data_IF_251790239713
#
_entry.id   IF_251790239713
#
_cell.length_a   1.000
_cell.length_b   1.000
_cell.length_c   1.000
_cell.angle_alpha   90.00
_cell.angle_beta   90.00
_cell.angle_gamma   90.00
#
_symmetry.space_group_name_H-M   'P 1'
#
loop_
_entity.id
_entity.type
_entity.pdbx_description
1 polymer ?
#
# COMPACT_ATOMS: atom_id res chain seq x y z
N UNK A 1 -11.28 46.06 23.24
CA UNK A 1 -12.54 45.87 23.47
C UNK A 1 -12.74 46.00 21.60
N UNK A 2 -12.44 44.71 21.11
CA UNK A 2 -12.71 44.03 19.26
C UNK A 2 -12.89 43.36 19.13
N UNK A 3 -14.19 42.74 18.86
CA UNK A 3 -14.62 41.81 19.33
C UNK A 3 -13.83 40.78 17.84
N UNK A 4 -13.64 39.50 18.04
CA UNK A 4 -13.54 38.23 16.91
C UNK A 4 -14.83 37.67 16.47
N UNK A 5 -15.29 37.83 14.78
CA UNK A 5 -16.12 37.11 14.35
C UNK A 5 -15.57 35.99 13.87
N UNK A 6 -16.17 35.10 14.94
CA UNK A 6 -15.95 33.40 15.08
C UNK A 6 -16.87 32.64 13.99
N UNK A 7 -16.63 32.57 12.41
CA UNK A 7 -17.36 31.72 11.60
C UNK A 7 -16.96 30.64 11.73
N UNK A 8 -17.70 29.90 12.01
CA UNK A 8 -18.23 28.55 12.33
C UNK A 8 -18.71 27.54 11.28
N UNK A 9 -17.62 27.34 10.61
CA UNK A 9 -17.95 26.42 9.22
C UNK A 9 -18.31 25.06 9.72
N UNK A 10 -19.86 24.92 9.40
CA UNK A 10 -20.58 23.43 10.09
C UNK A 10 -20.17 22.52 9.34
N UNK A 11 -19.22 21.65 10.20
CA UNK A 11 -18.98 20.11 8.97
C UNK A 11 -19.76 19.14 9.18
N UNK A 12 -19.97 19.08 7.87
CA UNK A 12 -21.05 18.32 7.31
C UNK A 12 -20.64 16.98 7.33
N UNK A 13 -20.93 16.46 8.78
CA UNK A 13 -20.81 15.16 9.06
C UNK A 13 -22.03 14.36 8.08
N UNK A 14 -21.39 13.70 6.98
CA UNK A 14 -22.34 12.57 5.83
C UNK A 14 -22.08 11.38 6.31
N UNK A 15 -22.53 10.64 6.87
CA UNK A 15 -22.92 9.25 7.09
C UNK A 15 -22.72 8.53 5.95
N UNK A 16 -21.63 7.79 6.05
CA UNK A 16 -21.05 7.22 4.83
C UNK A 16 -22.27 5.54 4.74
N UNK A 17 -23.31 6.17 4.51
CA UNK A 17 -23.99 5.05 3.50
C UNK A 17 -23.18 5.22 2.43
N UNK A 18 -23.33 4.33 1.09
CA UNK A 18 -22.70 4.16 -0.06
C UNK A 18 -23.34 4.91 -1.02
N UNK A 19 -22.73 6.30 -1.33
CA UNK A 19 -23.37 6.96 -2.11
C UNK A 19 -22.45 6.44 -3.42
N UNK A 20 -23.34 6.23 -4.51
CA UNK A 20 -22.88 5.79 -5.67
C UNK A 20 -22.02 6.53 -5.93
N UNK A 21 -20.58 6.30 -6.20
CA UNK A 21 -19.43 7.47 -6.27
C UNK A 21 -19.71 7.34 -8.47
N UNK A 22 -20.53 8.39 -8.46
CA UNK A 22 -20.23 8.27 -10.32
C UNK A 22 -18.64 8.37 -10.40
N UNK A 23 -18.37 6.66 -11.32
CA UNK A 23 -17.06 6.86 -11.57
C UNK A 23 -16.47 7.78 -12.77
N UNK A 24 -17.12 8.58 -13.23
CA UNK A 24 -16.88 9.19 -14.36
C UNK A 24 -16.49 10.63 -14.21
N UNK A 25 -16.58 10.75 -12.47
CA UNK A 25 -15.96 12.07 -12.23
C UNK A 25 -14.25 11.69 -11.98
N UNK A 26 -13.93 12.76 -11.79
CA UNK A 26 -12.05 12.87 -11.80
C UNK A 26 -12.37 12.97 -10.15
N UNK A 27 -11.25 11.88 -9.88
CA UNK A 27 -11.14 11.93 -8.46
C UNK A 27 -9.76 12.64 -7.42
N UNK A 28 -9.91 13.47 -5.99
CA UNK A 28 -9.08 14.17 -5.87
C UNK A 28 -7.71 14.08 -5.99
N UNK A 29 -6.75 12.58 -6.04
CA UNK A 29 -6.16 12.46 -6.98
C UNK A 29 -5.88 13.00 -7.98
N UNK A 30 -6.69 12.35 -9.44
CA UNK A 30 -6.39 12.63 -10.35
C UNK A 30 -6.29 14.53 -10.71
N UNK A 31 -7.51 15.27 -9.90
CA UNK A 31 -7.30 16.27 -9.98
C UNK A 31 -5.70 17.37 -9.16
N UNK A 32 -5.03 16.51 -8.62
CA UNK A 32 -3.73 16.50 -8.35
C UNK A 32 -2.56 16.67 -9.43
N UNK A 33 -2.87 16.23 -10.78
CA UNK A 33 -2.33 16.22 -12.20
C UNK A 33 -1.53 17.30 -12.37
N UNK A 34 -2.34 18.47 -13.04
CA UNK A 34 -1.31 19.43 -13.49
C UNK A 34 -0.84 20.47 -12.35
N UNK A 35 -1.03 20.26 -10.95
CA UNK A 35 -0.18 20.63 -10.20
C UNK A 35 1.29 19.41 -10.44
N UNK A 36 1.14 18.31 -9.94
CA UNK A 36 2.17 17.25 -10.30
C UNK A 36 3.16 17.60 -11.04
N UNK A 37 2.59 17.69 -12.56
CA UNK A 37 3.47 17.95 -13.95
C UNK A 37 3.85 19.53 -13.62
N UNK A 38 3.91 20.47 -13.17
CA UNK A 38 3.83 21.97 -12.89
C UNK A 38 5.03 21.62 -11.90
N UNK A 39 5.19 20.59 -10.55
CA UNK A 39 5.98 21.02 -9.48
C UNK A 39 7.06 19.93 -9.69
N UNK A 40 7.41 18.92 -10.60
CA UNK A 40 7.69 17.83 -10.85
C UNK A 40 7.55 17.20 -12.64
N UNK A 41 8.30 18.67 -13.64
CA UNK A 41 8.53 18.22 -15.05
C UNK A 41 9.24 16.52 -15.42
N UNK A 42 10.24 16.95 -14.83
CA UNK A 42 10.90 15.62 -15.60
C UNK A 42 10.44 14.00 -14.57
N UNK A 43 9.73 14.25 -13.52
CA UNK A 43 8.78 12.51 -12.96
C UNK A 43 7.60 12.03 -13.31
N UNK A 44 6.52 13.48 -13.19
CA UNK A 44 5.18 13.17 -13.53
C UNK A 44 5.13 12.73 -14.80
N UNK A 45 5.61 13.08 -15.90
CA UNK A 45 5.03 13.01 -16.95
C UNK A 45 6.43 11.86 -17.45
N UNK A 46 7.24 10.88 -17.01
CA UNK A 46 7.98 10.22 -17.12
C UNK A 46 7.50 8.76 -17.87
N UNK A 47 6.71 8.57 -17.44
CA UNK A 47 5.95 7.26 -18.35
C UNK A 47 4.29 7.45 -18.93
N UNK A 48 4.36 9.12 -19.48
CA UNK A 48 3.33 10.04 -20.41
C UNK A 48 3.31 8.87 -21.52
N UNK A 49 4.27 8.46 -22.10
CA UNK A 49 4.43 7.91 -23.63
C UNK A 49 3.09 6.72 -23.50
N UNK A 50 2.83 6.17 -22.82
CA UNK A 50 2.17 5.24 -22.29
C UNK A 50 0.76 5.29 -22.29
N UNK A 51 0.42 6.62 -21.70
CA UNK A 51 -0.82 6.90 -21.34
C UNK A 51 -1.10 7.42 -23.08
N UNK A 52 -0.39 8.19 -23.55
CA UNK A 52 -0.70 9.38 -24.83
C UNK A 52 -1.29 8.04 -25.83
N UNK A 53 -0.20 6.58 -25.54
CA UNK A 53 -0.85 5.74 -26.62
C UNK A 53 -2.00 5.09 -26.31
N UNK A 54 -2.39 4.77 -24.81
CA UNK A 54 -4.01 4.58 -24.53
C UNK A 54 -4.51 5.33 -24.65
N UNK A 55 -4.81 6.70 -25.10
CA UNK A 55 -5.86 7.97 -25.32
C UNK A 55 -6.09 7.86 -26.34
N UNK A 56 -4.78 7.67 -27.81
CA UNK A 56 -5.05 7.45 -29.14
C UNK A 56 -5.75 6.02 -29.18
N UNK A 57 -5.80 4.95 -28.41
CA UNK A 57 -6.32 3.89 -28.69
C UNK A 57 -7.99 3.60 -28.36
N UNK A 58 -7.98 4.38 -27.32
CA UNK A 58 -9.26 4.75 -26.69
C UNK A 58 -10.35 5.34 -28.12
N UNK A 59 -9.89 6.10 -28.62
CA UNK A 59 -10.30 7.29 -29.39
C UNK A 59 -11.29 6.06 -30.56
N UNK A 60 -10.73 4.72 -30.91
CA UNK A 60 -11.13 3.71 -31.44
C UNK A 60 -12.04 2.79 -31.00
N UNK A 61 -12.27 2.68 -29.68
CA UNK A 61 -12.87 1.86 -28.89
C UNK A 61 -14.32 2.04 -28.65
N UNK A 62 -15.17 1.35 -29.12
CA UNK A 62 -16.81 1.55 -29.46
C UNK A 62 -17.54 0.73 -28.40
N UNK A 63 -16.56 -0.26 -27.90
CA UNK A 63 -17.47 -1.62 -26.87
C UNK A 63 -16.53 -1.76 -25.63
N UNK A 64 -17.33 -2.62 -24.55
CA UNK A 64 -17.17 -2.69 -23.38
C UNK A 64 -15.42 -3.89 -23.76
N UNK A 65 -16.38 -5.23 -24.80
CA UNK A 65 -15.24 -6.10 -24.68
C UNK A 65 -13.60 -5.09 -25.29
N UNK A 66 -13.69 -4.72 -26.21
CA UNK A 66 -12.65 -3.93 -26.72
C UNK A 66 -12.14 -3.23 -25.47
N UNK A 67 -12.54 -1.80 -24.69
CA UNK A 67 -12.40 -1.40 -23.81
C UNK A 67 -11.61 -1.86 -22.66
N UNK A 68 -12.17 -3.43 -22.44
CA UNK A 68 -11.76 -3.96 -21.41
C UNK A 68 -10.01 -4.42 -21.91
N UNK A 69 -10.07 -5.29 -23.18
CA UNK A 69 -9.01 -5.19 -23.46
C UNK A 69 -7.97 -4.71 -23.19
N UNK A 70 -8.29 -2.93 -23.92
CA UNK A 70 -7.04 -2.50 -24.22
C UNK A 70 -6.60 -1.69 -22.73
N UNK A 71 -7.68 -1.21 -21.96
CA UNK A 71 -7.50 -1.54 -20.43
C UNK A 71 -6.23 -2.07 -19.57
N UNK A 72 -6.56 -3.67 -19.42
CA UNK A 72 -6.09 -5.44 -19.19
C UNK A 72 -4.47 -4.45 -19.95
N UNK A 73 -4.17 -4.60 -21.49
CA UNK A 73 -3.36 -4.28 -21.71
C UNK A 73 -2.22 -3.30 -21.34
N UNK A 74 -2.96 -1.98 -21.14
CA UNK A 74 -1.87 -0.71 -20.87
C UNK A 74 -1.87 -0.61 -19.50
N UNK A 75 -2.74 -1.50 -17.99
CA UNK A 75 -2.59 -1.90 -17.28
C UNK A 75 -1.08 -2.21 -16.89
N UNK A 76 -1.28 -3.65 -17.39
CA UNK A 76 0.34 -4.64 -17.25
C UNK A 76 1.50 -3.82 -17.78
N UNK A 77 1.52 -3.53 -19.08
CA UNK A 77 2.76 -2.64 -19.65
C UNK A 77 2.94 -1.41 -18.87
N UNK A 78 1.97 -0.71 -17.74
CA UNK A 78 2.11 0.44 -17.37
C UNK A 78 3.50 0.02 -16.32
N UNK A 79 2.96 -1.40 -15.62
CA UNK A 79 3.64 -1.67 -14.29
C UNK A 79 5.07 -2.27 -15.16
N UNK A 80 5.08 -2.83 -16.05
CA UNK A 80 6.76 -3.34 -17.03
C UNK A 80 7.37 -1.73 -17.31
N UNK A 81 6.76 -0.90 -17.54
CA UNK A 81 7.61 0.46 -18.36
C UNK A 81 7.78 1.29 -17.32
N UNK A 82 6.85 1.21 -15.58
CA UNK A 82 7.55 1.71 -14.45
C UNK A 82 8.85 0.72 -13.93
N UNK A 83 8.95 -0.69 -13.46
CA UNK A 83 10.17 -1.38 -13.23
C UNK A 83 11.35 -0.91 -14.09
N UNK A 84 11.29 -1.27 -15.72
CA UNK A 84 12.08 -0.63 -16.19
C UNK A 84 12.66 0.71 -16.23
N UNK A 85 11.79 1.91 -16.15
CA UNK A 85 11.79 3.34 -15.65
C UNK A 85 12.88 3.21 -14.42
N UNK A 86 12.51 2.73 -13.71
CA UNK A 86 13.41 2.47 -12.38
C UNK A 86 14.40 2.33 -11.95
N UNK A 87 14.59 0.80 -12.73
CA UNK A 87 16.15 0.04 -13.10
C UNK A 87 17.16 1.04 -13.58
N UNK A 88 16.39 1.49 -14.57
CA UNK A 88 16.89 2.58 -15.74
C UNK A 88 17.81 3.61 -15.02
N UNK A 89 17.23 4.18 -14.44
CA UNK A 89 17.30 5.43 -13.96
C UNK A 89 17.97 5.68 -12.22
N UNK A 90 18.25 4.05 -11.38
CA UNK A 90 18.81 4.65 -10.55
C UNK A 90 18.49 6.00 -9.46
N UNK A 91 16.94 6.43 -9.92
CA UNK A 91 17.36 7.53 -9.18
C UNK A 91 16.29 7.31 -7.57
N UNK A 92 15.88 6.21 -7.24
CA UNK A 92 15.39 5.63 -6.49
C UNK A 92 13.63 6.63 -6.20
N UNK A 93 13.18 6.40 -7.39
CA UNK A 93 11.59 7.58 -7.53
C UNK A 93 10.76 6.50 -7.80
N UNK A 94 9.63 6.47 -6.83
CA UNK A 94 7.94 5.66 -6.99
C UNK A 94 7.30 6.63 -7.21
N UNK A 95 7.66 7.96 -7.52
CA UNK A 95 6.15 8.45 -8.46
C UNK A 95 6.25 8.62 -9.12
N UNK A 96 6.91 8.26 -10.59
CA UNK A 96 6.50 8.07 -11.90
C UNK A 96 5.47 7.20 -11.47
N UNK A 97 5.62 6.02 -11.11
CA UNK A 97 4.29 5.09 -11.40
C UNK A 97 3.49 5.60 -10.74
N UNK A 98 3.45 6.04 -9.68
CA UNK A 98 2.13 6.68 -9.20
C UNK A 98 1.28 7.84 -9.84
N UNK A 99 2.45 8.70 -10.33
CA UNK A 99 1.72 9.71 -10.93
C UNK A 99 1.22 9.50 -12.79
N UNK A 100 1.81 8.26 -13.59
CA UNK A 100 1.32 7.68 -14.58
C UNK A 100 0.22 6.71 -14.19
N UNK A 101 -0.61 6.09 -13.29
CA UNK A 101 -1.44 5.56 -12.76
C UNK A 101 -2.49 6.33 -13.01
N UNK A 102 -2.70 7.33 -12.32
CA UNK A 102 -3.51 8.60 -11.96
C UNK A 102 -4.06 9.12 -13.34
N UNK A 103 -2.93 9.43 -14.33
CA UNK A 103 -3.00 9.86 -15.60
C UNK A 103 -3.56 8.93 -16.50
N UNK A 104 -3.64 7.56 -16.22
CA UNK A 104 -4.27 6.27 -17.37
C UNK A 104 -5.76 6.42 -16.65
N UNK A 105 -5.75 6.41 -15.32
CA UNK A 105 -7.41 6.56 -14.65
C UNK A 105 -8.04 7.66 -15.25
N UNK A 106 -7.36 9.03 -15.54
CA UNK A 106 -7.99 10.07 -16.00
C UNK A 106 -8.37 9.96 -17.18
N UNK A 107 -7.48 9.21 -17.99
CA UNK A 107 -7.80 9.57 -19.53
C UNK A 107 -9.01 7.92 -19.72
N UNK A 108 -8.79 7.16 -18.87
CA UNK A 108 -10.40 5.75 -18.82
C UNK A 108 -11.91 6.82 -18.62
N UNK A 109 -11.82 7.40 -17.39
CA UNK A 109 -12.80 7.75 -16.90
C UNK A 109 -13.64 9.05 -17.83
N UNK A 110 -12.54 9.53 -18.30
CA UNK A 110 -12.55 10.95 -19.34
C UNK A 110 -13.24 10.81 -20.76
N UNK A 111 -13.11 8.87 -20.73
CA UNK A 111 -13.34 8.18 -22.68
C UNK A 111 -15.21 8.09 -22.73
N UNK A 112 -15.47 8.95 -23.66
CA UNK A 112 -16.99 8.76 -23.96
C UNK A 112 -17.72 7.26 -23.83
N UNK A 113 -16.69 6.40 -24.32
CA UNK A 113 -17.00 4.97 -24.14
C UNK A 113 -16.94 4.56 -22.71
N UNK A 114 -16.42 5.23 -21.91
CA UNK A 114 -16.68 4.35 -20.50
C UNK A 114 -17.53 5.30 -19.78
N UNK A 115 -18.00 6.05 -20.03
CA UNK A 115 -19.16 6.99 -19.29
C UNK A 115 -20.72 5.98 -20.10
N UNK A 116 -20.91 5.60 -20.89
CA UNK A 116 -21.77 4.77 -21.68
C UNK A 116 -21.50 3.55 -20.91
N UNK A 117 -20.83 2.48 -20.39
CA UNK A 117 -20.81 1.46 -19.58
C UNK A 117 -21.82 1.36 -18.12
N UNK A 118 -22.15 0.22 -18.04
CA UNK A 118 -23.32 0.21 -16.94
C UNK A 118 -22.20 0.60 -15.58
N UNK A 119 -22.81 1.16 -14.06
CA UNK A 119 -21.85 1.16 -13.15
C UNK A 119 -21.27 0.37 -12.48
N UNK A 120 -21.46 -1.03 -12.67
CA UNK A 120 -20.77 -2.18 -12.35
C UNK A 120 -19.56 -2.46 -13.19
N UNK A 121 -19.74 -2.13 -14.86
CA UNK A 121 -18.84 -2.68 -15.96
C UNK A 121 -17.62 -1.41 -15.28
N UNK A 122 -18.12 -0.20 -15.15
CA UNK A 122 -16.83 1.03 -14.58
C UNK A 122 -16.12 0.37 -13.65
N UNK A 123 -17.07 0.01 -12.93
CA UNK A 123 -15.98 -0.44 -11.30
C UNK A 123 -15.47 -1.18 -11.70
N UNK A 124 -15.71 -2.29 -12.26
CA UNK A 124 -14.64 -3.65 -12.49
C UNK A 124 -13.49 -3.45 -13.24
N UNK A 125 -13.59 -2.06 -14.08
CA UNK A 125 -12.77 -2.05 -15.32
C UNK A 125 -11.84 -1.34 -14.65
N UNK A 126 -11.85 -0.30 -13.81
CA UNK A 126 -11.15 0.70 -13.12
C UNK A 126 -10.42 -0.42 -11.60
N UNK A 127 -11.28 -1.11 -11.16
CA UNK A 127 -10.55 -2.30 -10.07
C UNK A 127 -9.73 -3.26 -10.69
N UNK A 128 -10.01 -3.85 -11.96
CA UNK A 128 -8.64 -4.56 -12.83
C UNK A 128 -7.87 -3.87 -13.30
N UNK A 129 -7.82 -2.28 -13.51
CA UNK A 129 -6.91 -1.19 -13.90
C UNK A 129 -5.70 -1.24 -12.52
N UNK A 130 -6.41 -1.09 -11.31
CA UNK A 130 -5.60 -1.19 -10.13
C UNK A 130 -5.03 -2.15 -9.89
N UNK A 131 -5.66 -3.14 -9.55
CA UNK A 131 -4.87 -4.76 -9.46
C UNK A 131 -3.50 -4.74 -10.49
N UNK A 132 -3.69 -4.52 -11.98
CA UNK A 132 -2.71 -4.96 -12.90
C UNK A 132 -1.77 -3.67 -12.84
N UNK A 133 -1.92 -2.32 -12.38
CA UNK A 133 -0.88 -1.33 -12.15
C UNK A 133 0.03 -1.66 -11.22
N UNK A 134 -0.09 -1.99 -10.65
CA UNK A 134 0.22 -2.35 -8.93
C UNK A 134 0.77 -3.94 -9.00
N UNK A 135 1.50 -4.76 -10.65
CA UNK A 135 1.90 -5.87 -10.47
C UNK A 135 1.08 -7.16 -9.98
N UNK A 136 -0.17 -6.91 -10.11
CA UNK A 136 -0.74 -8.36 -9.08
C UNK A 136 -0.30 -9.25 -10.65
N UNK A 137 -0.43 -9.22 -11.96
CA UNK A 137 0.39 -10.16 -12.47
C UNK A 137 1.17 -10.32 -13.06
N UNK A 138 2.78 -9.71 -12.38
CA UNK A 138 3.90 -9.60 -12.59
C UNK A 138 4.45 -10.61 -11.77
N UNK A 139 4.13 -11.07 -10.41
CA UNK A 139 4.38 -12.13 -9.34
C UNK A 139 4.43 -13.01 -10.19
N UNK A 140 5.90 -13.66 -10.42
CA UNK A 140 6.60 -14.82 -10.80
C UNK A 140 8.17 -15.18 -10.63
N UNK A 141 7.92 -16.34 -9.61
CA UNK A 141 9.31 -16.74 -8.63
C UNK A 141 9.44 -17.93 -10.15
N UNK A 142 10.62 -16.99 -10.91
CA UNK A 142 11.45 -17.59 -11.85
C UNK A 142 12.94 -17.57 -12.18
N UNK A 143 13.44 -16.73 -11.26
CA UNK A 143 15.29 -16.76 -10.41
C UNK A 143 15.53 -18.23 -10.13
N UNK A 144 14.50 -19.31 -9.81
CA UNK A 144 15.41 -20.83 -9.43
C UNK A 144 15.97 -20.60 -8.11
N UNK A 145 15.52 -19.68 -7.19
CA UNK A 145 15.94 -19.20 -6.04
C UNK A 145 15.50 -20.21 -5.05
N UNK A 146 15.75 -20.67 -3.86
CA UNK A 146 14.96 -21.59 -2.94
C UNK A 146 14.05 -21.23 -2.27
N UNK A 147 14.03 -20.17 -1.96
CA UNK A 147 12.77 -19.30 -1.30
C UNK A 147 11.90 -18.49 -2.15
N UNK A 148 10.75 -18.13 -1.75
CA UNK A 148 9.57 -16.90 -2.09
C UNK A 148 9.01 -16.20 -1.46
N UNK A 149 9.77 -15.08 -1.57
CA UNK A 149 9.27 -13.87 -0.91
C UNK A 149 8.30 -12.79 -1.53
N UNK A 150 7.11 -12.69 -0.95
CA UNK A 150 5.95 -11.65 -1.70
C UNK A 150 6.37 -10.29 -0.67
N UNK A 151 6.26 -9.45 -1.07
CA UNK A 151 6.69 -8.16 -0.27
C UNK A 151 5.37 -6.85 -0.99
N UNK A 152 5.14 -5.80 -0.31
CA UNK A 152 4.04 -4.98 -0.44
C UNK A 152 4.96 -3.60 -0.12
N UNK A 153 4.38 -2.46 -1.13
CA UNK A 153 4.93 -1.29 -0.15
C UNK A 153 3.54 -0.06 -0.95
N UNK A 154 3.56 1.32 -0.30
CA UNK A 154 2.76 2.20 -0.62
C UNK A 154 2.83 2.97 -1.66
N UNK A 155 1.98 3.53 -2.23
CA UNK A 155 1.68 4.95 -2.97
C UNK A 155 2.47 5.73 -1.66
N UNK A 156 2.65 6.89 -2.75
CA UNK A 156 2.84 8.54 -1.86
C UNK A 156 1.64 8.90 -1.38
N UNK A 157 1.79 9.45 -0.26
CA UNK A 157 0.43 9.96 0.26
C UNK A 157 0.98 11.62 1.17
N UNK A 158 -0.22 11.85 1.41
CA UNK A 158 -0.13 13.91 2.02
C UNK A 158 0.32 14.18 0.95
N UNK A 159 -0.18 14.58 -0.17
CA UNK A 159 0.57 15.25 -1.59
C UNK A 159 -0.76 16.94 -1.65
N UNK A 160 -1.32 16.63 -1.04
CA UNK A 160 -2.12 18.14 -0.57
C UNK A 160 -1.16 18.96 0.32
N UNK A 161 -0.24 18.63 1.18
CA UNK A 161 0.68 19.20 2.14
C UNK A 161 2.16 19.40 1.24
N UNK A 162 2.12 18.14 0.53
CA UNK A 162 3.60 18.09 -0.36
C UNK A 162 3.39 17.40 -1.39
N UNK A 163 3.13 18.11 -2.81
CA UNK A 163 3.07 17.36 -4.15
C UNK A 163 3.92 16.28 -4.26
N UNK A 164 5.29 16.58 -4.02
CA UNK A 164 6.65 16.15 -3.99
C UNK A 164 7.00 15.23 -3.28
N UNK A 165 6.24 14.79 -2.41
CA UNK A 165 6.02 13.32 -1.59
C UNK A 165 6.37 12.23 -2.23
N UNK A 166 7.90 11.58 -1.90
CA UNK A 166 8.00 10.14 -1.93
C UNK A 166 7.44 9.28 -1.14
N UNK A 167 7.40 7.85 -1.28
CA UNK A 167 7.26 7.01 -0.15
C UNK A 167 8.39 6.07 -0.34
N UNK A 168 8.94 5.85 1.20
CA UNK A 168 10.07 4.86 1.59
C UNK A 168 9.58 3.64 1.10
N UNK A 169 8.28 3.22 1.75
CA UNK A 169 7.89 1.96 1.42
C UNK A 169 7.61 1.14 -0.28
N UNK A 170 7.11 2.31 -1.45
CA UNK A 170 6.97 2.16 -2.47
C UNK A 170 8.40 1.94 -3.41
N UNK A 171 9.53 2.61 -2.38
CA UNK A 171 11.05 2.76 -3.22
C UNK A 171 10.95 1.23 -3.05
N UNK A 172 11.08 0.62 -1.74
CA UNK A 172 12.05 -0.63 -1.63
C UNK A 172 10.99 -1.59 -2.61
N UNK A 173 9.60 -1.65 -2.54
CA UNK A 173 9.12 -2.80 -3.03
C UNK A 173 9.75 -2.35 -4.53
N UNK A 174 9.73 -1.33 -5.46
CA UNK A 174 10.18 -1.06 -6.37
C UNK A 174 11.93 -1.37 -6.82
N UNK A 175 12.55 -1.54 -5.96
CA UNK A 175 14.04 -1.47 -5.85
C UNK A 175 14.45 -3.09 -5.76
N UNK A 176 13.75 -4.08 -4.68
CA UNK A 176 13.50 -5.48 -4.50
C UNK A 176 12.96 -6.27 -5.37
N UNK A 177 12.09 -6.02 -6.35
CA UNK A 177 11.34 -6.48 -7.38
C UNK A 177 12.36 -7.30 -8.48
N UNK A 178 12.24 -8.52 -8.46
CA UNK A 178 12.84 -9.56 -9.28
C UNK A 178 14.38 -9.79 -8.51
N UNK A 179 14.56 -9.15 -7.43
CA UNK A 179 15.62 -9.17 -6.29
C UNK A 179 16.39 -10.47 -6.22
N UNK A 180 17.25 -11.15 -6.01
CA UNK A 180 17.58 -12.46 -5.42
C UNK A 180 18.27 -12.13 -3.98
N UNK A 181 17.96 -12.77 -2.97
CA UNK A 181 19.27 -12.40 -2.40
C UNK A 181 19.51 -13.95 -1.35
N UNK A 182 20.33 -13.68 -0.98
CA UNK A 182 21.53 -15.25 -0.11
C UNK A 182 22.08 -14.83 1.23
N UNK A 183 21.75 -15.83 1.48
CA UNK A 183 22.20 -16.34 3.43
C UNK A 183 22.51 -17.45 3.55
N UNK A 184 23.32 -17.69 3.91
CA UNK A 184 23.51 -18.99 4.48
C UNK A 184 23.63 -20.28 3.59
N UNK A 185 23.87 -19.89 2.63
CA UNK A 185 23.80 -21.02 1.66
C UNK A 185 22.30 -20.89 0.49
N UNK A 186 21.24 -20.03 1.30
CA UNK A 186 19.83 -20.35 1.19
C UNK A 186 19.99 -19.10 0.24
N UNK A 187 18.76 -19.05 -0.92
CA UNK A 187 18.60 -18.04 -1.46
C UNK A 187 17.31 -17.58 -1.79
N UNK A 188 16.96 -16.59 -1.81
CA UNK A 188 15.25 -16.04 -1.54
C UNK A 188 15.00 -15.36 -2.65
N UNK A 189 14.04 -15.48 -3.72
CA UNK A 189 14.15 -14.47 -4.33
C UNK A 189 12.56 -13.77 -4.24
N UNK A 190 13.04 -12.34 -4.40
CA UNK A 190 11.54 -10.98 -4.17
C UNK A 190 10.66 -10.72 -4.97
N UNK A 191 9.46 -11.09 -4.86
CA UNK A 191 8.59 -10.18 -5.96
C UNK A 191 7.77 -9.56 -5.58
N UNK A 192 7.37 -7.91 -5.69
CA UNK A 192 6.38 -7.28 -5.17
C UNK A 192 5.35 -6.87 -5.84
N UNK A 193 4.50 -6.28 -4.55
CA UNK A 193 3.14 -5.50 -5.36
C UNK A 193 3.67 -4.22 -4.27
N UNK A 194 2.67 -3.15 -5.20
CA UNK A 194 2.11 -2.02 -4.50
C UNK A 194 1.04 -1.69 -4.18
N UNK A 195 0.42 -0.96 -3.17
CA UNK A 195 -0.72 -0.85 -2.29
C UNK A 195 -0.97 0.44 -2.22
N UNK A 196 -2.63 0.90 -2.36
CA UNK A 196 -2.99 2.34 -2.23
C UNK A 196 -2.75 2.95 -0.51
N UNK A 197 -3.00 4.00 -0.57
CA UNK A 197 -3.26 4.79 0.41
C UNK A 197 -4.85 5.40 0.48
N UNK A 198 -5.71 4.12 0.61
CA UNK A 198 -7.45 4.64 0.62
C UNK A 198 -7.78 3.56 0.95
N UNK A 199 -8.79 4.13 1.97
CA UNK A 199 -9.32 3.07 2.94
C UNK A 199 -10.23 2.16 2.09
N UNK A 200 -11.16 2.71 0.83
CA UNK A 200 -12.22 1.96 -0.06
C UNK A 200 -11.72 0.94 -0.76
N UNK A 201 -10.88 1.04 -0.80
CA UNK A 201 -9.29 -0.41 -2.01
C UNK A 201 -9.53 -1.47 -0.49
N UNK A 202 -8.72 -1.29 0.09
CA UNK A 202 -8.85 -2.47 1.79
C UNK A 202 -10.32 -2.68 2.23
N UNK A 203 -11.18 -1.93 2.27
CA UNK A 203 -12.85 -2.02 2.44
C UNK A 203 -13.70 -3.23 1.17
N UNK A 204 -13.22 -2.76 0.09
CA UNK A 204 -13.51 -3.85 -0.90
C UNK A 204 -12.66 -5.11 -1.17
N UNK A 205 -11.46 -5.09 -0.15
CA UNK A 205 -10.85 -6.30 -0.53
C UNK A 205 -9.56 -6.39 -1.29
N UNK A 206 -8.70 -4.98 -1.13
CA UNK A 206 -8.07 -5.30 -2.29
C UNK A 206 -6.87 -5.93 -1.51
N UNK A 207 -6.20 -6.08 -0.57
CA UNK A 207 -5.42 -7.06 0.42
C UNK A 207 -5.77 -8.25 0.43
N UNK A 208 -6.83 -9.38 0.29
CA UNK A 208 -7.17 -10.26 0.00
C UNK A 208 -7.22 -10.77 -0.94
N UNK A 209 -7.19 -9.91 -2.40
CA UNK A 209 -7.61 -9.79 -3.78
C UNK A 209 -6.03 -10.18 -4.29
N UNK A 210 -4.50 -9.33 -3.51
CA UNK A 210 -3.61 -9.31 -3.67
C UNK A 210 -2.27 -10.59 -3.03
N UNK A 211 -2.91 -11.05 -1.83
CA UNK A 211 -1.97 -11.92 -0.98
C UNK A 211 -2.74 -13.14 -1.05
N UNK A 212 -3.81 -13.15 -0.90
CA UNK A 212 -4.85 -14.85 -0.80
C UNK A 212 -4.24 -15.72 -1.68
N UNK A 213 -4.28 -15.65 -3.17
CA UNK A 213 -3.40 -16.42 -3.87
C UNK A 213 -2.28 -16.78 -3.41
N UNK A 214 -1.28 -16.30 -3.09
CA UNK A 214 0.13 -17.31 -2.88
C UNK A 214 -0.07 -17.72 -1.09
N UNK A 215 -0.86 -16.60 -0.33
CA UNK A 215 -0.79 -17.64 0.83
C UNK A 215 -1.64 -18.80 1.05
N UNK A 216 -3.04 -18.90 0.29
CA UNK A 216 -3.90 -19.84 0.47
C UNK A 216 -3.21 -21.37 -0.66
N UNK A 217 -2.81 -20.97 -1.54
CA UNK A 217 -1.98 -22.05 -2.46
C UNK A 217 -0.96 -22.08 -1.90
N UNK A 218 -0.07 -21.80 -0.66
CA UNK A 218 1.37 -21.64 0.02
C UNK A 218 2.72 -21.31 -1.00
N UNK A 219 1.86 -20.64 -1.78
CA UNK A 219 3.23 -20.61 -2.64
C UNK A 219 4.34 -20.14 -2.24
N UNK A 220 4.87 -19.19 -1.54
CA UNK A 220 5.71 -18.28 -1.43
C UNK A 220 5.95 -18.79 0.64
N UNK A 221 7.44 -18.48 0.70
CA UNK A 221 7.65 -18.68 1.99
C UNK A 221 7.67 -17.32 2.84
N UNK A 222 7.95 -16.68 2.82
CA UNK A 222 7.31 -15.32 3.49
C UNK A 222 6.62 -14.39 2.76
N UNK A 223 5.79 -13.70 3.74
CA UNK A 223 5.05 -12.33 2.95
C UNK A 223 5.59 -10.97 4.16
N UNK A 224 6.28 -9.96 3.36
CA UNK A 224 6.45 -9.27 4.38
C UNK A 224 5.44 -7.48 3.61
N UNK A 225 5.27 -7.05 4.28
CA UNK A 225 4.20 -5.41 4.13
C UNK A 225 5.16 -4.22 4.76
N UNK A 226 5.51 -3.50 3.67
CA UNK A 226 6.62 -2.27 4.05
C UNK A 226 5.31 -0.96 3.97
N UNK A 227 5.74 0.03 4.89
CA UNK A 227 5.25 1.36 5.04
C UNK A 227 6.48 2.26 5.57
N UNK A 228 5.83 3.03 5.27
CA UNK A 228 6.87 4.57 5.58
C UNK A 228 6.11 4.65 7.32
N UNK A 229 7.39 5.15 8.49
CA UNK A 229 7.13 4.68 9.71
C UNK A 229 7.77 6.23 10.69
N UNK A 230 8.49 5.84 11.13
CA UNK A 230 9.10 7.01 12.10
C UNK A 230 10.61 7.14 11.39
N UNK A 231 11.52 6.94 13.03
CA UNK A 231 12.67 7.13 13.29
C UNK A 231 13.79 6.22 12.61
N UNK A 232 13.05 4.98 12.71
CA UNK A 232 14.45 3.77 12.74
C UNK A 232 13.51 2.78 11.95
N UNK A 233 14.07 1.52 11.51
CA UNK A 233 12.99 0.65 11.56
C UNK A 233 12.03 -0.34 12.37
N UNK A 234 11.04 -0.27 12.14
CA UNK A 234 10.03 -0.74 13.36
C UNK A 234 9.08 -2.26 12.72
N UNK A 235 10.35 -3.35 13.50
CA UNK A 235 9.37 -4.88 12.98
C UNK A 235 7.76 -4.64 13.77
N UNK A 236 6.96 -4.55 13.19
CA UNK A 236 5.68 -4.32 13.73
C UNK A 236 5.04 -5.66 14.59
N UNK A 237 5.56 -6.00 16.12
CA UNK A 237 5.03 -7.02 16.54
C UNK A 237 3.25 -7.76 16.54
N UNK A 238 2.55 -6.65 16.90
CA UNK A 238 1.24 -6.79 17.12
C UNK A 238 0.33 -5.20 16.30
N UNK A 239 -0.34 -5.91 15.33
CA UNK A 239 -0.78 -5.47 14.29
C UNK A 239 -2.50 -5.76 14.94
N UNK A 240 -3.56 -4.78 14.75
CA UNK A 240 -4.78 -4.45 15.78
C UNK A 240 -5.89 -4.64 14.64
N UNK A 241 -6.95 -5.08 15.00
CA UNK A 241 -8.36 -4.68 14.16
C UNK A 241 -8.71 -3.91 13.87
N UNK A 242 -8.85 -2.53 14.49
CA UNK A 242 -9.56 -1.03 14.41
C UNK A 242 -8.77 0.15 13.84
N UNK A 243 -9.13 0.84 13.42
CA UNK A 243 -9.15 2.21 12.35
C UNK A 243 -8.97 3.12 14.12
N UNK A 244 -8.28 4.21 14.27
CA UNK A 244 -8.56 5.18 15.15
C UNK A 244 -7.63 6.28 14.63
N UNK A 245 -7.09 6.07 13.39
CA UNK A 245 -6.67 7.73 13.09
C UNK A 245 -7.60 8.43 13.03
N UNK A 246 -7.56 9.74 12.84
CA UNK A 246 -8.11 11.13 12.79
C UNK A 246 -7.52 11.49 11.19
N UNK A 247 -6.98 11.15 10.21
CA UNK A 247 -6.51 11.51 8.81
C UNK A 247 -7.02 10.71 7.95
N UNK A 248 -6.91 12.08 6.45
CA UNK A 248 -7.75 11.75 5.45
C UNK A 248 -6.47 10.57 4.70
N UNK A 249 -7.34 9.86 3.79
CA UNK A 249 -6.86 8.97 3.07
C UNK A 249 -6.40 10.12 1.16
N UNK A 250 -5.73 9.12 0.75
CA UNK A 250 -5.09 9.94 -0.82
C UNK A 250 -6.48 10.53 -1.28
N UNK A 251 -7.58 10.33 -1.18
CA UNK A 251 -9.05 11.00 -1.75
C UNK A 251 -9.54 11.58 -1.06
N UNK A 252 -8.98 12.21 0.41
CA UNK A 252 -9.16 12.89 1.65
C UNK A 252 -10.62 12.65 1.92
N UNK A 253 -10.76 11.46 2.19
CA UNK A 253 -11.93 10.54 2.91
C UNK A 253 -11.37 10.44 4.10
N UNK A 254 -11.93 10.67 5.16
CA UNK A 254 -11.90 10.19 6.52
C UNK A 254 -12.79 8.73 7.09
N UNK A 255 -12.51 8.09 7.45
CA UNK A 255 -13.41 6.94 8.13
C UNK A 255 -14.41 7.45 9.04
N UNK A 256 -13.95 8.62 9.81
CA UNK A 256 -14.39 9.13 11.04
C UNK A 256 -14.12 8.21 12.42
N UNK A 257 -13.04 7.45 12.28
CA UNK A 257 -12.58 6.60 13.60
C UNK A 257 -11.49 7.85 13.98
N UNK A 258 -11.50 7.62 15.46
CA UNK A 258 -11.03 8.46 16.54
C UNK A 258 -10.11 7.28 17.54
N UNK A 259 -8.73 7.60 18.15
CA UNK A 259 -8.62 6.87 19.66
C UNK A 259 -9.80 6.54 20.86
N UNK A 260 -10.79 7.88 20.74
CA UNK A 260 -11.56 7.47 21.71
C UNK A 260 -13.47 7.18 21.27
N UNK A 261 -13.33 6.78 19.70
CA UNK A 261 -14.09 5.87 19.09
C UNK A 261 -13.90 4.94 17.89
N UNK A 262 -12.55 4.09 17.92
CA UNK A 262 -11.92 2.93 17.27
C UNK A 262 -13.32 2.09 16.45
N UNK A 263 -12.77 2.01 15.75
CA UNK A 263 -13.69 1.66 13.82
C UNK A 263 -13.57 0.15 13.55
N UNK A 264 -13.99 -0.87 13.46
CA UNK A 264 -14.07 -1.98 12.70
C UNK A 264 -13.63 -1.52 11.18
N UNK A 265 -13.27 -1.76 10.28
CA UNK A 265 -12.62 -2.15 9.24
C UNK A 265 -14.09 -2.61 8.36
N UNK A 266 -14.18 -2.29 7.26
CA UNK A 266 -15.35 -3.76 6.45
C UNK A 266 -14.44 -4.33 5.27
N UNK A 267 -14.96 -5.48 5.58
CA UNK A 267 -14.49 -6.67 4.17
C UNK A 267 -15.56 -6.78 3.28
N UNK A 268 -15.81 -6.24 2.24
CA UNK A 268 -17.09 -5.90 1.33
C UNK A 268 -17.86 -5.11 1.72
N UNK A 269 -19.57 -5.74 2.12
CA UNK A 269 -20.42 -5.29 2.53
C UNK A 269 -20.41 -5.79 4.26
N UNK A 270 -19.65 -6.34 4.45
CA UNK A 270 -19.40 -6.89 6.13
C UNK A 270 -18.38 -5.86 6.89
N UNK A 271 -18.64 -6.01 8.18
CA UNK A 271 -17.12 -5.96 9.14
C UNK A 271 -16.78 -7.06 9.05
N UNK A 272 -15.09 -6.17 8.96
CA UNK A 272 -13.90 -7.38 9.23
C UNK A 272 -13.90 -7.93 10.62
N UNK A 273 -13.67 -9.44 10.01
CA UNK A 273 -14.04 -10.29 11.34
C UNK A 273 -12.52 -10.90 11.53
N UNK A 274 -12.74 -11.43 13.03
CA UNK A 274 -10.86 -11.39 13.42
C UNK A 274 -10.61 -10.85 14.95
N UNK A 275 -9.85 -11.27 15.95
CA UNK A 275 -9.32 -11.47 17.03
C UNK A 275 -8.94 -9.65 17.33
N UNK A 276 -9.22 -8.82 18.21
CA UNK A 276 -8.62 -7.66 18.08
C UNK A 276 -6.93 -7.14 18.18
N UNK A 277 -6.54 -8.20 18.34
CA UNK A 277 -4.87 -8.15 18.33
C UNK A 277 -4.33 -9.31 17.05
N UNK A 278 -3.49 -9.16 16.83
CA UNK A 278 -2.92 -10.39 16.19
C UNK A 278 -1.26 -10.06 16.38
N UNK A 279 -1.11 -11.54 16.05
CA UNK A 279 1.30 -11.68 16.43
C UNK A 279 1.99 -11.87 15.14
N UNK A 280 2.56 -11.05 14.80
CA UNK A 280 3.90 -11.29 13.60
C UNK A 280 4.66 -12.78 13.73
N UNK A 281 4.71 -13.66 12.76
CA UNK A 281 5.72 -14.37 12.39
C UNK A 281 7.26 -14.57 11.99
N UNK A 282 7.62 -13.64 11.79
CA UNK A 282 8.82 -13.25 11.41
C UNK A 282 9.82 -13.68 12.54
N UNK A 283 10.83 -14.04 11.75
CA UNK A 283 12.47 -14.57 12.58
C UNK A 283 13.28 -13.08 12.98
N UNK A 284 12.45 -12.35 13.69
CA UNK A 284 12.75 -11.11 14.35
C UNK A 284 14.20 -11.38 14.77
N UNK A 285 14.75 -11.93 15.65
CA UNK A 285 16.05 -11.91 16.10
C UNK A 285 17.36 -12.20 15.35
N UNK A 286 17.01 -12.62 13.64
CA UNK A 286 17.71 -12.84 12.55
C UNK A 286 17.71 -11.52 12.10
N UNK A 287 16.40 -11.05 11.46
CA UNK A 287 16.29 -9.98 10.66
C UNK A 287 16.72 -8.53 11.39
N UNK A 288 16.69 -8.48 13.46
CA UNK A 288 16.97 -7.31 13.44
C UNK A 288 18.43 -7.32 13.47
N UNK A 289 19.60 -8.32 12.89
CA UNK A 289 20.98 -7.63 12.24
C UNK A 289 20.91 -7.61 11.20
N UNK A 290 19.98 -7.16 10.43
CA UNK A 290 20.29 -5.94 9.51
C UNK A 290 20.90 -4.85 9.85
N UNK A 291 22.39 -5.08 8.92
CA UNK A 291 22.71 -3.95 9.06
C UNK A 291 22.74 -2.34 8.10
N UNK A 292 22.81 -1.47 8.26
CA UNK A 292 22.50 -0.57 7.93
C UNK A 292 22.87 1.07 9.13
N UNK A 293 22.04 1.88 8.85
CA UNK A 293 22.34 3.24 9.52
C UNK A 293 21.55 3.24 10.23
N UNK A 294 20.44 2.54 10.56
CA UNK A 294 19.01 3.32 11.35
C UNK A 294 18.83 1.74 12.03
N UNK A 295 18.44 1.77 13.33
CA UNK A 295 18.49 0.91 13.95
C UNK A 295 16.86 0.20 13.61
N UNK A 296 17.28 -1.29 14.27
CA UNK A 296 16.20 -2.21 13.83
C UNK A 296 15.31 -3.09 15.35
N UNK A 297 14.44 -1.99 15.25
CA UNK A 297 13.40 -2.17 16.54
C UNK A 297 12.07 -3.69 16.50
N UNK A 298 12.18 -3.84 17.96
CA UNK A 298 10.85 -5.15 17.92
C UNK A 298 9.52 -4.07 18.99
N UNK A 299 8.86 -3.40 17.95
CA UNK A 299 7.92 -2.05 18.03
C UNK A 299 6.44 -2.88 19.01
N UNK A 300 6.35 -3.14 19.92
CA UNK A 300 5.80 -3.56 20.52
C UNK A 300 4.49 -2.97 21.13
N UNK A 301 4.96 -1.20 21.15
CA UNK A 301 3.33 -0.26 21.50
C UNK A 301 2.18 -0.35 21.02
N UNK A 302 1.58 -0.83 21.79
CA UNK A 302 -0.27 -0.95 21.16
C UNK A 302 -1.23 0.44 22.16
N UNK A 303 -2.07 0.26 22.05
CA UNK A 303 -3.21 1.16 22.12
C UNK A 303 -4.31 0.33 22.65
N UNK A 304 -5.08 0.36 23.62
CA UNK A 304 -6.45 0.08 23.72
C UNK A 304 -7.75 1.20 24.77
N UNK A 305 -8.71 0.83 24.22
CA UNK A 305 -9.66 1.62 25.10
C UNK A 305 -9.56 1.61 26.54
N UNK A 306 -9.27 0.54 26.65
CA UNK A 306 -9.43 0.76 28.64
C UNK A 306 -8.19 1.01 28.95
N UNK A 307 -7.01 0.73 28.70
CA UNK A 307 -5.36 1.02 29.53
C UNK A 307 -4.60 1.61 28.65
N UNK A 308 -5.29 2.62 27.43
CA UNK A 308 -4.48 3.96 26.45
C UNK A 308 -3.17 2.98 25.97
N UNK A 309 -1.92 3.76 25.97
CA UNK A 309 -1.09 3.40 25.20
C UNK A 309 0.31 2.48 26.32
N UNK A 310 0.70 1.68 25.93
CA UNK A 310 1.47 0.50 26.58
C UNK A 310 2.20 -0.44 25.86
N UNK A 311 3.30 -1.32 26.24
CA UNK A 311 4.04 -2.37 25.23
C UNK A 311 3.60 -3.37 25.95
N UNK A 312 3.16 -4.10 24.42
CA UNK A 312 2.60 -5.61 24.70
C UNK A 312 3.36 -6.35 25.21
N UNK A 313 3.56 -7.46 26.23
CA UNK A 313 4.87 -8.07 26.57
C UNK A 313 3.92 -9.79 26.25
N UNK A 314 3.10 -10.07 25.70
CA UNK A 314 2.54 -11.29 25.04
C UNK A 314 0.99 -11.05 24.33
N UNK A 315 1.12 -11.92 23.32
CA UNK A 315 -0.92 -11.83 22.70
C UNK A 315 -1.60 -11.78 23.47
N UNK A 316 -1.60 -13.08 24.55
CA UNK A 316 -2.19 -13.63 25.44
C UNK A 316 -2.50 -12.62 26.38
N UNK A 317 -1.83 -11.42 26.64
CA UNK A 317 -2.42 -10.65 27.77
C UNK A 317 -3.16 -9.37 26.88
N UNK A 318 -3.28 -9.10 25.80
CA UNK A 318 -4.05 -8.31 25.11
C UNK A 318 -5.27 -8.79 24.57
N UNK A 319 -5.27 -10.29 24.32
CA UNK A 319 -6.42 -10.55 23.82
C UNK A 319 -8.18 -10.63 23.98
N UNK A 320 -7.98 -9.84 25.48
CA UNK A 320 -9.11 -9.22 26.00
C UNK A 320 -9.48 -8.16 25.77
N UNK A 321 -8.74 -7.56 25.12
CA UNK A 321 -8.84 -6.24 25.20
C UNK A 321 -9.25 -5.42 23.76
N UNK A 322 -9.93 -4.44 24.09
CA UNK A 322 -10.70 -3.84 22.50
C UNK A 322 -9.45 -2.80 21.78
N UNK A 323 -8.89 -3.11 20.98
CA UNK A 323 -7.74 -2.26 19.66
C UNK A 323 -8.38 -0.66 19.98
N UNK A 324 -7.13 0.23 20.24
CA UNK A 324 -7.20 1.32 19.56
C UNK A 324 -6.17 1.56 18.35
N UNK A 325 -5.16 0.60 18.64
CA UNK A 325 -4.14 0.77 17.31
C UNK A 325 -3.24 0.05 17.36
N UNK A 326 -2.75 -0.90 16.66
CA UNK A 326 -1.59 -2.03 16.91
C UNK A 326 0.21 -1.05 17.19
N UNK A 327 0.93 -1.74 16.82
CA UNK A 327 2.48 -1.41 17.18
C UNK A 327 2.56 -0.74 16.01
N UNK A 328 1.77 -1.16 14.69
CA UNK A 328 1.81 -0.38 13.10
C UNK A 328 0.81 1.24 13.08
N UNK A 329 0.62 1.30 14.61
CA UNK A 329 -0.49 2.94 14.47
C UNK A 329 -1.89 2.26 14.77
N UNK A 330 -2.69 3.13 13.78
CA UNK A 330 -4.45 3.14 13.58
C UNK A 330 -5.02 3.47 12.64
N UNK A 331 -3.82 3.42 11.52
CA UNK A 331 -4.34 3.40 10.14
C UNK A 331 -3.75 2.63 9.08
N UNK A 332 -3.85 2.57 7.84
CA UNK A 332 -3.87 1.48 6.69
C UNK A 332 -2.53 0.55 7.08
N UNK A 333 -1.47 1.06 7.37
CA UNK A 333 -0.02 0.56 7.73
C UNK A 333 -0.82 -0.90 8.49
N UNK A 334 -1.04 -0.44 9.80
CA UNK A 334 -1.75 -1.38 10.46
C UNK A 334 -2.73 -2.37 10.15
N UNK A 335 -3.73 -1.58 9.44
CA UNK A 335 -4.16 -2.91 8.54
C UNK A 335 -3.91 -3.47 7.54
N UNK A 336 -3.36 -3.06 6.72
CA UNK A 336 -2.40 -4.10 5.61
C UNK A 336 -1.66 -5.23 6.40
N UNK A 337 -0.84 -5.31 7.39
CA UNK A 337 0.01 -6.27 8.41
C UNK A 337 -1.46 -6.60 9.22
N UNK A 338 -2.00 -6.32 9.39
CA UNK A 338 -3.27 -6.99 10.54
C UNK A 338 -4.39 -7.98 9.36
N UNK A 339 -3.95 -7.73 8.40
CA UNK A 339 -5.04 -8.38 6.74
C UNK A 339 -4.40 -9.12 6.33
N UNK A 340 -2.78 -9.17 6.20
CA UNK A 340 -1.90 -10.60 5.74
C UNK A 340 -1.70 -11.37 7.21
N UNK A 341 -1.99 -11.33 8.33
CA UNK A 341 -1.82 -11.79 9.13
C UNK A 341 -2.94 -12.68 9.48
N UNK A 342 -4.08 -12.02 9.01
CA UNK A 342 -5.41 -12.83 9.14
C UNK A 342 -5.78 -14.14 8.16
N UNK A 343 -5.15 -13.39 6.78
CA UNK A 343 -4.98 -14.64 5.88
C UNK A 343 -3.80 -15.78 5.96
N UNK A 344 -3.28 -15.40 6.99
CA UNK A 344 -1.84 -16.52 6.94
C UNK A 344 -2.56 -17.47 8.38
N UNK A 345 -3.26 -16.66 9.32
CA UNK A 345 -3.65 -17.44 10.33
C UNK A 345 -4.88 -18.43 9.92
N UNK A 346 -5.41 -18.13 8.78
CA UNK A 346 -6.86 -18.92 8.25
C UNK A 346 -6.00 -19.86 7.41
N UNK A 347 -5.28 -19.90 5.98
CA UNK A 347 -4.89 -20.58 5.08
C UNK A 347 -3.47 -21.05 5.40
N UNK A 348 -2.54 -20.57 6.19
CA UNK A 348 -1.33 -20.74 6.27
C UNK A 348 -0.72 -20.92 7.36
N UNK A 349 -0.81 -21.33 8.84
CA UNK A 349 -0.48 -20.97 10.08
C UNK A 349 1.30 -20.98 10.10
N UNK A 350 1.54 -21.64 9.82
CA UNK A 350 3.18 -21.67 9.58
C UNK A 350 4.46 -20.54 9.10
N UNK A 351 3.37 -19.88 7.81
CA UNK A 351 4.07 -18.97 6.98
C UNK A 351 4.43 -17.83 7.96
N UNK A 352 5.95 -17.61 7.75
CA UNK A 352 6.23 -15.98 8.16
C UNK A 352 5.79 -14.92 7.45
N UNK A 353 5.07 -13.82 8.30
CA UNK A 353 4.31 -12.99 8.17
C UNK A 353 4.52 -11.35 8.84
N UNK A 354 4.62 -10.42 8.30
CA UNK A 354 4.90 -9.18 9.43
C UNK A 354 4.65 -8.13 8.72
N UNK A 355 5.12 -7.01 9.11
CA UNK A 355 4.93 -5.36 8.69
C UNK A 355 6.79 -4.65 9.18
N UNK A 356 7.00 -4.14 8.34
CA UNK A 356 7.96 -3.42 8.30
C UNK A 356 7.97 -1.59 8.38
N UNK A 357 7.92 -0.96 9.10
CA UNK A 357 7.78 0.58 9.23
C UNK A 357 8.89 0.35 8.84
N UNK A 358 9.58 1.63 7.80
CA UNK A 358 10.79 2.15 7.52
C UNK A 358 11.09 3.54 8.09
N UNK A 359 11.78 4.13 8.12
CA UNK A 359 12.47 5.57 8.20
C UNK A 359 11.61 6.32 7.71
N UNK A 360 11.30 7.37 7.89
CA UNK A 360 10.63 8.48 7.36
C UNK A 360 11.04 9.34 6.81
N UNK A 361 10.58 10.03 5.48
CA UNK A 361 11.50 11.12 4.65
C UNK A 361 10.12 12.21 4.60
N UNK A 362 10.29 14.02 4.89
CA UNK A 362 9.74 14.76 4.23
C UNK A 362 9.85 15.02 3.41
N UNK A 363 10.03 15.28 1.96
CA UNK A 363 10.33 14.67 0.84
C UNK A 363 11.13 14.00 -0.49
N UNK A 364 11.27 13.73 -1.55
CA UNK A 364 11.90 13.26 -2.27
C UNK A 364 13.27 13.30 -1.71
N UNK A 365 13.92 12.51 -0.99
CA UNK A 365 15.53 12.25 -0.38
C UNK A 365 16.79 11.26 -0.67
N UNK A 366 17.23 11.03 -2.22
CA UNK A 366 17.14 10.01 -2.68
C UNK A 366 18.75 9.69 -2.13
N UNK A 367 19.42 10.00 -1.13
CA UNK A 367 20.16 9.27 -0.40
C UNK A 367 19.58 8.49 0.85
N UNK A 368 18.51 9.58 1.11
CA UNK A 368 18.21 8.65 2.45
C UNK A 368 17.29 7.19 1.94
N UNK A 369 16.38 7.55 0.45
CA UNK A 369 16.25 6.30 0.40
C UNK A 369 16.62 5.35 -0.21
N UNK A 370 17.71 5.74 -0.63
CA UNK A 370 18.96 4.20 -1.02
C UNK A 370 19.40 4.05 0.62
N UNK A 371 20.18 4.16 1.55
CA UNK A 371 19.98 3.87 3.25
C UNK A 371 18.85 2.97 3.14
N UNK A 372 18.11 3.47 2.99
CA UNK A 372 16.67 2.89 3.68
C UNK A 372 16.61 1.75 2.75
N UNK A 373 16.69 1.41 1.55
CA UNK A 373 16.82 0.54 0.63
C UNK A 373 17.84 -0.94 0.29
N UNK A 374 18.87 -0.58 1.12
CA UNK A 374 19.43 -1.23 1.30
C UNK A 374 20.03 -1.74 2.70
N UNK A 375 19.64 -1.02 3.54
CA UNK A 375 19.16 -1.73 4.73
C UNK A 375 17.88 -2.45 5.25
N UNK A 376 16.88 -2.37 4.49
CA UNK A 376 15.86 -3.05 4.05
C UNK A 376 16.36 -4.51 3.34
N UNK A 377 16.41 -4.39 2.35
CA UNK A 377 17.02 -5.72 1.45
C UNK A 377 18.00 -6.48 2.96
N UNK A 378 19.28 -5.68 3.36
CA UNK A 378 19.78 -6.59 4.62
C UNK A 378 18.81 -7.28 5.79
N UNK A 379 17.66 -6.17 6.47
CA UNK A 379 17.40 -7.55 7.23
C UNK A 379 16.11 -8.06 6.54
N UNK A 380 16.01 -8.36 4.94
CA UNK A 380 14.75 -9.41 4.47
C UNK A 380 16.08 -10.50 3.92
N UNK A 381 17.20 -10.14 3.88
CA UNK A 381 18.56 -11.32 4.22
C UNK A 381 18.69 -11.85 5.35
N UNK A 382 18.46 -11.26 6.35
CA UNK A 382 18.89 -11.80 7.34
C UNK A 382 17.92 -12.91 7.67
N UNK A 383 16.48 -12.38 7.49
CA UNK A 383 15.56 -13.58 7.68
C UNK A 383 15.16 -14.90 7.03
N UNK A 384 16.25 -14.69 5.84
CA UNK A 384 15.98 -16.01 4.43
C UNK A 384 16.48 -17.24 5.07
N UNK A 385 17.44 -16.67 6.33
CA UNK A 385 18.95 -17.98 6.95
C UNK A 385 17.76 -18.58 7.94
N UNK A 386 16.51 -18.35 8.02
CA UNK A 386 15.74 -19.05 9.05
C UNK A 386 14.44 -19.06 8.63
N UNK A 387 14.41 -19.69 7.09
CA UNK A 387 13.24 -20.23 6.32
C UNK A 387 13.13 -21.44 6.09
#
# INVERSE_FOLDING_TARGET
>A
MYAQSSTTQSINTQNASAQIVDSTQLTVEELRLDKALAAMPDVAPRLSARVDNLSNQLIKVTNYVALTKLVVEHSKGLWLDAKQSFVQSHDYDDRPLYWARLQMTKVVRSAKIFAKLLPEQQTKLLWTLELLSRGQMDIKFDKKADKKILLTGFDPFFLDRNIDQSNPSGVVALSLDDVVVNMDGQTAEIEVLIVPVRFSDFDQGMIEALLAPYIKHKSVDMVLTVSMGRENFDLERYPALRRSANAPDNLNIFTGATKQNPLVPKLKSALLQGPEFVEFSLPIAAMQKGEGKYMVNDNRKIATLSAGAFEGQSLADIVKQTSVSGSGGGYLSNEVSYRSILLRNQYNPTLPVGHIHTPRIKAFEQQALKDIVEQTKSIITQGVGQL
#
